data_IF_202112655710
#
_entry.id   IF_202112655710
#
_cell.length_a   1.000
_cell.length_b   1.000
_cell.length_c   1.000
_cell.angle_alpha   90.00
_cell.angle_beta   90.00
_cell.angle_gamma   90.00
#
_symmetry.space_group_name_H-M   'P 1'
#
loop_
_entity.id
_entity.type
_entity.pdbx_description
1 polymer ?
#
# COMPACT_ATOMS: atom_id res chain seq x y z
N UNK A 1 71.44 -43.58 9.63
CA UNK A 1 72.97 -42.52 9.52
C UNK A 1 72.66 -41.44 8.83
N UNK A 2 73.54 -40.51 10.07
CA UNK A 2 73.72 -38.56 9.45
C UNK A 2 72.85 -37.77 9.09
N UNK A 3 73.01 -36.70 10.45
CA UNK A 3 72.23 -35.41 10.32
C UNK A 3 72.78 -34.50 9.60
N UNK A 4 72.19 -33.04 9.30
CA UNK A 4 73.28 -32.30 9.10
C UNK A 4 72.02 -31.01 8.49
N UNK A 5 71.12 -29.91 9.81
CA UNK A 5 71.80 -28.49 9.73
C UNK A 5 71.83 -27.40 8.90
N UNK A 6 71.17 -26.50 9.00
CA UNK A 6 71.51 -25.57 9.24
C UNK A 6 70.70 -24.31 7.23
N UNK A 7 70.99 -23.64 6.82
CA UNK A 7 71.15 -22.11 7.78
C UNK A 7 71.16 -20.88 6.58
N UNK A 8 70.79 -19.72 7.14
CA UNK A 8 70.94 -18.24 6.88
C UNK A 8 69.68 -17.99 6.05
N UNK A 9 69.13 -16.59 5.98
CA UNK A 9 68.94 -15.31 6.38
C UNK A 9 69.71 -14.60 5.23
N UNK A 10 69.96 -13.06 5.14
CA UNK A 10 68.51 -12.25 5.69
C UNK A 10 68.23 -10.74 4.85
N UNK A 11 67.19 -9.69 5.16
CA UNK A 11 67.84 -8.67 5.05
C UNK A 11 66.83 -7.66 4.67
N UNK A 12 66.24 -6.73 5.11
CA UNK A 12 66.75 -5.35 5.74
C UNK A 12 65.45 -4.24 5.89
N UNK A 13 65.75 -3.07 6.95
CA UNK A 13 65.50 -1.88 7.54
C UNK A 13 64.82 -1.44 6.82
N UNK A 14 64.00 -0.20 7.00
CA UNK A 14 63.93 0.38 8.20
C UNK A 14 62.97 1.20 8.53
N UNK A 15 63.50 1.86 9.90
CA UNK A 15 62.54 2.85 11.03
C UNK A 15 62.46 4.22 10.97
N UNK A 16 61.49 4.83 11.11
CA UNK A 16 61.73 6.35 11.37
C UNK A 16 60.38 6.77 12.67
N UNK A 17 60.87 6.70 14.42
CA UNK A 17 61.12 7.30 15.34
C UNK A 17 60.23 8.43 14.91
N UNK A 18 59.67 9.46 16.31
CA UNK A 18 59.79 10.92 16.56
C UNK A 18 58.13 11.22 16.72
N UNK A 19 58.26 11.93 17.86
CA UNK A 19 58.61 12.27 19.16
C UNK A 19 57.39 13.18 20.15
N UNK A 20 57.64 13.03 21.32
CA UNK A 20 57.02 13.48 22.93
C UNK A 20 56.87 14.94 22.67
N UNK A 21 55.77 15.19 23.25
CA UNK A 21 56.02 16.19 24.96
C UNK A 21 55.31 17.58 24.55
N UNK A 22 54.48 17.53 25.57
CA UNK A 22 54.16 18.88 26.84
C UNK A 22 52.62 19.39 26.20
N UNK A 23 51.63 19.40 27.83
CA UNK A 23 50.85 20.27 28.39
C UNK A 23 51.10 21.48 28.31
N UNK A 24 50.07 22.12 27.93
CA UNK A 24 49.46 23.41 28.98
C UNK A 24 48.01 24.04 28.38
N UNK A 25 46.91 24.20 29.72
CA UNK A 25 45.83 24.32 30.07
C UNK A 25 45.75 25.87 29.98
N UNK A 26 44.42 26.20 29.43
CA UNK A 26 43.41 27.56 29.83
C UNK A 26 42.22 27.48 29.00
N UNK A 27 41.19 27.99 30.39
CA UNK A 27 39.91 27.71 30.75
C UNK A 27 38.93 29.10 30.02
N UNK A 28 38.18 28.77 29.28
CA UNK A 28 37.09 29.97 29.02
C UNK A 28 35.57 28.92 29.29
N UNK A 29 35.05 29.36 30.03
CA UNK A 29 33.89 28.99 30.34
C UNK A 29 32.74 30.00 29.27
N UNK A 30 31.21 29.47 28.55
CA UNK A 30 30.39 30.24 28.82
C UNK A 30 29.21 29.62 28.76
N UNK A 31 27.91 29.88 29.77
CA UNK A 31 27.13 29.49 30.03
C UNK A 31 25.85 29.88 29.20
N UNK A 32 25.13 28.51 29.25
CA UNK A 32 23.36 29.05 29.23
C UNK A 32 22.74 29.22 27.67
N UNK A 33 22.15 28.11 26.99
CA UNK A 33 20.79 28.44 26.36
C UNK A 33 20.10 27.14 26.84
N UNK A 34 19.40 27.57 27.59
CA UNK A 34 18.34 26.26 28.00
C UNK A 34 17.21 26.21 27.04
N UNK A 35 17.62 25.24 25.75
CA UNK A 35 16.49 24.81 25.14
C UNK A 35 16.12 23.32 25.62
N UNK A 36 15.14 22.93 26.45
CA UNK A 36 14.65 21.44 26.65
C UNK A 36 14.22 21.14 25.50
N UNK A 37 15.52 20.28 25.78
CA UNK A 37 15.47 18.90 24.81
C UNK A 37 14.11 18.08 25.40
N UNK A 38 12.52 18.17 25.14
CA UNK A 38 11.93 17.23 25.34
C UNK A 38 12.44 16.10 24.21
N UNK A 39 12.87 15.29 24.23
CA UNK A 39 12.50 14.08 23.91
C UNK A 39 11.43 13.50 24.29
N UNK A 40 10.14 13.62 23.18
CA UNK A 40 9.32 13.39 22.99
C UNK A 40 9.69 12.13 22.81
N UNK A 41 9.40 11.11 23.81
CA UNK A 41 9.19 10.01 23.05
C UNK A 41 8.24 9.66 22.37
N UNK A 42 8.06 10.32 20.62
CA UNK A 42 7.64 9.49 19.66
C UNK A 42 7.00 8.13 19.62
N UNK A 43 5.81 7.82 20.55
CA UNK A 43 5.62 6.45 19.62
C UNK A 43 5.87 6.60 18.56
N UNK A 44 6.58 5.58 18.16
CA UNK A 44 7.06 5.13 16.41
C UNK A 44 5.51 4.59 16.67
N UNK A 45 4.17 4.86 16.10
CA UNK A 45 3.77 4.42 15.56
C UNK A 45 3.84 3.36 14.15
N UNK A 46 4.57 2.15 14.19
CA UNK A 46 4.22 1.54 13.21
C UNK A 46 3.65 2.15 11.81
N UNK A 47 4.48 2.24 11.39
CA UNK A 47 3.92 3.26 9.35
C UNK A 47 3.49 1.55 8.62
N UNK A 48 2.28 1.30 9.32
CA UNK A 48 1.82 -0.10 8.60
C UNK A 48 1.63 0.44 7.01
N UNK A 49 1.53 -0.58 6.20
CA UNK A 49 1.49 -0.23 5.03
C UNK A 49 0.81 0.74 4.24
N UNK A 50 0.51 1.17 3.46
CA UNK A 50 -0.64 2.61 3.21
C UNK A 50 -1.79 1.05 2.22
N UNK A 51 -2.99 1.89 2.49
CA UNK A 51 -3.76 1.34 1.47
C UNK A 51 -3.50 2.24 0.34
N UNK A 52 -4.01 1.10 -1.06
CA UNK A 52 -4.20 1.47 -2.38
C UNK A 52 -5.37 1.96 -2.67
N UNK A 53 -5.48 3.19 -3.49
CA UNK A 53 -6.93 3.68 -3.88
C UNK A 53 -6.84 4.54 -5.38
N UNK A 54 -7.07 3.08 -6.56
CA UNK A 54 -7.37 3.86 -7.89
C UNK A 54 -5.53 4.44 -8.05
N UNK A 55 -4.49 3.50 -7.72
CA UNK A 55 -2.61 3.64 -8.09
C UNK A 55 -2.55 4.75 -6.55
N UNK A 56 -3.55 5.28 -6.30
CA UNK A 56 -3.11 6.78 -5.11
C UNK A 56 -2.08 6.04 -3.41
N UNK A 57 -1.57 6.06 -3.10
CA UNK A 57 -1.39 5.74 -1.47
C UNK A 57 -1.87 6.30 -0.63
N UNK A 58 -2.56 5.76 0.58
CA UNK A 58 -2.78 6.68 1.60
C UNK A 58 -2.84 6.30 3.19
N UNK A 59 -2.04 6.76 3.79
CA UNK A 59 -1.52 6.28 5.19
C UNK A 59 -2.19 5.55 6.11
N UNK A 60 -2.06 4.53 7.01
CA UNK A 60 -2.81 4.09 7.99
C UNK A 60 -3.67 5.15 9.00
N UNK A 61 -5.04 5.09 8.95
CA UNK A 61 -5.84 5.90 10.06
C UNK A 61 -6.45 7.00 8.80
N UNK A 62 -6.03 6.94 7.56
CA UNK A 62 -6.95 7.95 6.70
C UNK A 62 -8.16 7.65 6.30
N UNK A 63 -8.85 8.70 6.37
CA UNK A 63 -10.87 8.76 5.85
C UNK A 63 -10.48 9.04 4.57
N UNK A 64 -11.33 8.14 3.69
CA UNK A 64 -11.43 9.20 2.28
C UNK A 64 -13.22 8.31 1.95
N UNK A 65 -13.49 9.67 1.69
CA UNK A 65 -15.47 9.33 0.81
C UNK A 65 -14.95 8.83 -0.65
N UNK A 66 -15.87 7.82 -1.03
CA UNK A 66 -16.24 7.00 -2.06
C UNK A 66 -17.32 6.18 -2.21
N UNK A 67 -18.16 6.90 -3.14
CA UNK A 67 -19.74 6.19 -3.51
C UNK A 67 -20.98 6.20 -2.55
N UNK A 68 -20.62 7.50 -1.76
CA UNK A 68 -21.57 7.97 -0.64
C UNK A 68 -21.51 7.17 0.68
N UNK A 69 -20.38 6.24 0.82
CA UNK A 69 -19.28 5.93 2.43
C UNK A 69 -18.15 6.60 2.44
N UNK A 70 -17.80 6.64 4.07
CA UNK A 70 -16.25 6.58 4.55
C UNK A 70 -15.64 5.15 4.62
N UNK A 71 -14.53 5.21 3.90
CA UNK A 71 -13.56 4.08 4.29
C UNK A 71 -12.21 4.43 5.28
N UNK A 72 -12.19 3.88 5.66
CA UNK A 72 -10.36 4.40 6.34
C UNK A 72 -9.86 2.93 6.27
N UNK A 73 -8.55 3.37 6.08
CA UNK A 73 -7.28 2.66 5.99
C UNK A 73 -7.32 2.42 6.96
N UNK A 74 -6.44 0.81 7.37
CA UNK A 74 -6.23 0.19 8.41
C UNK A 74 -5.46 -0.99 8.25
N UNK A 75 -5.32 -2.08 8.90
CA UNK A 75 -4.78 -2.73 8.80
C UNK A 75 -6.42 -4.33 8.59
N UNK A 76 -6.03 -5.22 8.02
CA UNK A 76 -6.55 -6.34 8.46
C UNK A 76 -6.13 -7.65 9.78
N UNK A 77 -7.19 -8.41 10.12
CA UNK A 77 -6.45 -9.49 10.99
C UNK A 77 -5.14 -9.98 10.50
N UNK A 78 -4.40 -10.19 9.77
CA UNK A 78 -3.49 -10.26 9.42
C UNK A 78 -2.33 -9.51 9.33
N UNK A 79 -2.67 -7.91 9.01
CA UNK A 79 -2.22 -7.21 9.33
C UNK A 79 -1.84 -6.56 8.05
N UNK A 80 -2.09 -6.75 7.20
CA UNK A 80 -1.88 -6.51 5.49
C UNK A 80 -3.33 -5.29 5.36
N UNK A 81 -2.90 -4.04 4.49
CA UNK A 81 -3.48 -3.16 4.34
C UNK A 81 -5.03 -3.36 3.86
N UNK A 82 -5.81 -2.61 4.71
CA UNK A 82 -7.32 -2.89 4.26
C UNK A 82 -7.93 -1.69 4.24
N UNK A 83 -9.00 -1.65 3.28
CA UNK A 83 -10.12 -0.01 3.38
C UNK A 83 -11.63 -0.42 4.20
N UNK A 84 -11.57 -0.53 5.87
CA UNK A 84 -12.84 -0.70 6.15
C UNK A 84 -13.71 0.45 5.94
N UNK A 85 -14.82 -0.07 5.19
CA UNK A 85 -15.75 0.47 5.09
C UNK A 85 -16.48 1.16 6.41
N UNK A 86 -16.82 2.10 6.16
CA UNK A 86 -17.42 3.16 8.04
C UNK A 86 -19.07 3.08 7.26
N UNK A 87 -19.62 4.29 7.91
CA UNK A 87 -21.36 5.03 7.56
C UNK A 87 -21.24 5.41 6.32
N UNK A 88 -22.42 6.10 6.08
CA UNK A 88 -22.90 6.74 5.01
C UNK A 88 -22.54 8.17 4.89
N UNK A 89 -21.67 9.09 3.99
CA UNK A 89 -21.33 10.07 4.13
C UNK A 89 -22.13 10.43 2.92
N UNK A 90 -22.51 11.67 3.51
CA UNK A 90 -23.09 12.99 2.30
C UNK A 90 -22.91 13.78 1.40
N UNK A 91 -21.29 13.94 1.25
CA UNK A 91 -20.29 14.83 0.83
C UNK A 91 -19.78 14.11 -0.36
N UNK A 92 -19.60 14.82 -1.43
CA UNK A 92 -18.93 14.42 -2.67
C UNK A 92 -17.53 13.29 -2.29
N UNK A 93 -17.49 12.37 -3.09
CA UNK A 93 -15.95 11.47 -3.19
C UNK A 93 -15.11 12.23 -3.06
N UNK A 94 -13.65 11.78 -2.24
CA UNK A 94 -12.56 12.51 -2.34
C UNK A 94 -12.12 11.89 -2.44
N UNK A 95 -11.71 10.73 -3.38
CA UNK A 95 -10.94 9.74 -4.30
C UNK A 95 -11.82 9.41 -5.58
N UNK A 96 -10.73 8.85 -6.53
CA UNK A 96 -11.20 8.93 -8.13
C UNK A 96 -12.03 7.31 -7.68
N UNK A 97 -13.13 7.79 -8.59
CA UNK A 97 -14.09 6.37 -8.80
C UNK A 97 -14.11 5.87 -10.02
N UNK A 98 -13.17 5.22 -10.67
CA UNK A 98 -13.25 4.83 -12.20
C UNK A 98 -14.03 3.84 -12.71
N UNK A 99 -14.63 3.09 -11.37
CA UNK A 99 -15.42 1.74 -11.50
C UNK A 99 -14.38 0.74 -11.43
N UNK A 100 -14.51 -0.54 -11.61
CA UNK A 100 -13.74 -2.09 -11.23
C UNK A 100 -13.22 -2.28 -12.53
N UNK A 101 -12.74 -1.18 -13.48
CA UNK A 101 -12.66 -1.75 -14.85
C UNK A 101 -11.18 -2.33 -15.15
N UNK A 102 -10.51 -2.99 -14.06
CA UNK A 102 -9.38 -3.72 -14.63
C UNK A 102 -8.97 -4.64 -13.21
N UNK A 103 -8.11 -5.43 -13.39
CA UNK A 103 -7.24 -5.92 -12.73
C UNK A 103 -7.38 -5.21 -11.01
N UNK A 104 -7.58 -5.50 -10.15
CA UNK A 104 -7.30 -4.51 -8.96
C UNK A 104 -5.80 -4.37 -8.38
N UNK A 105 -5.00 -5.30 -8.82
CA UNK A 105 -3.70 -5.32 -7.86
C UNK A 105 -2.71 -4.32 -8.33
N UNK A 106 -2.15 -3.81 -7.69
CA UNK A 106 -1.37 -2.12 -7.62
C UNK A 106 -2.31 -0.84 -8.00
N UNK A 107 -3.77 -1.26 -8.21
CA UNK A 107 -4.33 -0.40 -7.91
C UNK A 107 -5.12 0.03 -6.44
N UNK A 108 -5.57 -0.84 -5.89
CA UNK A 108 -6.92 -1.31 -5.03
C UNK A 108 -6.04 -1.73 -4.31
N UNK A 109 -6.37 -1.61 -2.42
CA UNK A 109 -6.27 -2.11 -1.73
C UNK A 109 -7.53 -3.34 -1.81
N UNK A 110 -7.53 -4.30 -0.58
CA UNK A 110 -8.29 -4.98 -0.17
C UNK A 110 -10.00 -4.40 0.59
N UNK A 111 -10.67 -4.33 0.95
CA UNK A 111 -11.81 -3.84 1.36
C UNK A 111 -12.02 -2.22 0.42
N UNK A 112 -11.76 -1.99 -0.57
CA UNK A 112 -11.89 -0.86 -1.36
C UNK A 112 -12.91 -1.19 -2.04
N UNK A 113 -14.06 -0.53 -2.61
CA UNK A 113 -15.10 -0.35 -3.50
C UNK A 113 -15.25 0.66 -4.34
N UNK A 114 -16.08 -0.04 -5.88
CA UNK A 114 -15.68 0.71 -6.87
C UNK A 114 -17.58 0.17 -7.49
N UNK A 115 -18.24 0.96 -8.14
CA UNK A 115 -18.85 0.40 -8.80
C UNK A 115 -18.49 -0.24 -9.97
N UNK A 116 -19.36 -1.22 -10.74
CA UNK A 116 -19.17 -2.44 -11.61
C UNK A 116 -19.05 -1.73 -12.97
N UNK A 117 -18.22 -2.35 -13.64
CA UNK A 117 -18.47 -2.27 -15.55
C UNK A 117 -18.19 -3.19 -16.12
N UNK A 118 -18.04 -3.05 -17.57
CA UNK A 118 -18.31 -4.46 -18.12
C UNK A 118 -16.99 -5.20 -18.22
N UNK A 119 -16.00 -4.93 -17.22
CA UNK A 119 -15.20 -6.08 -17.30
C UNK A 119 -15.55 -6.57 -16.16
N UNK A 120 -16.67 -6.52 -15.27
CA UNK A 120 -17.36 -7.38 -14.60
C UNK A 120 -18.82 -8.27 -15.28
N UNK A 121 -19.17 -7.93 -16.40
CA UNK A 121 -20.10 -9.05 -17.20
C UNK A 121 -19.72 -10.38 -17.39
N UNK A 122 -20.61 -11.18 -16.80
CA UNK A 122 -20.44 -12.52 -16.81
C UNK A 122 -21.87 -13.33 -17.85
N UNK A 123 -21.89 -14.52 -18.15
CA UNK A 123 -22.84 -14.98 -18.39
C UNK A 123 -23.60 -16.26 -17.31
N UNK A 124 -25.27 -16.55 -17.70
CA UNK A 124 -25.71 -17.40 -16.90
C UNK A 124 -26.34 -17.47 -17.81
N UNK A 125 -25.51 -19.15 -17.97
CA UNK A 125 -26.52 -19.87 -19.54
C UNK A 125 -26.15 -19.07 -20.97
N UNK A 126 -27.35 -18.44 -21.27
CA UNK A 126 -27.34 -17.50 -22.44
C UNK A 126 -27.63 -15.88 -22.20
N UNK A 127 -27.95 -15.89 -20.81
CA UNK A 127 -28.19 -14.60 -20.40
C UNK A 127 -27.07 -13.97 -19.87
N UNK A 128 -26.43 -12.45 -20.05
CA UNK A 128 -25.62 -11.78 -20.09
C UNK A 128 -26.05 -10.78 -18.69
N UNK A 129 -25.06 -11.35 -17.65
CA UNK A 129 -25.69 -10.05 -16.47
C UNK A 129 -24.71 -9.12 -16.52
N UNK A 130 -24.53 -7.82 -16.11
CA UNK A 130 -24.51 -6.79 -16.72
C UNK A 130 -23.33 -6.15 -15.64
N UNK A 131 -22.17 -6.43 -15.73
CA UNK A 131 -21.44 -6.03 -13.83
C UNK A 131 -21.78 -4.40 -13.57
N UNK A 132 -22.00 -3.39 -14.25
CA UNK A 132 -22.29 -2.24 -14.09
C UNK A 132 -23.67 -1.97 -12.96
N UNK A 133 -24.78 -3.34 -12.94
CA UNK A 133 -25.64 -3.42 -11.84
C UNK A 133 -25.08 -3.76 -10.24
N UNK A 134 -23.76 -3.89 -10.29
CA UNK A 134 -23.49 -4.17 -8.83
C UNK A 134 -22.59 -3.31 -8.42
N UNK A 135 -22.11 -2.95 -6.89
CA UNK A 135 -20.93 -2.64 -6.52
C UNK A 135 -19.92 -4.00 -6.20
N UNK A 136 -18.89 -3.78 -6.33
CA UNK A 136 -17.83 -4.48 -6.59
C UNK A 136 -16.75 -4.50 -4.83
N UNK A 137 -16.26 -5.18 -3.96
CA UNK A 137 -14.93 -5.51 -3.43
C UNK A 137 -14.18 -5.91 -3.92
N UNK A 138 -12.76 -5.24 -3.54
CA UNK A 138 -11.61 -5.90 -3.87
C UNK A 138 -11.27 -7.07 -2.15
N UNK A 139 -11.44 -8.36 -3.02
CA UNK A 139 -11.14 -9.13 -1.68
C UNK A 139 -9.49 -9.82 -2.10
N UNK A 140 -8.91 -10.41 -1.24
CA UNK A 140 -7.56 -11.17 -1.51
C UNK A 140 -8.23 -12.86 -1.35
N UNK A 141 -7.37 -13.81 -2.17
CA UNK A 141 -7.22 -15.11 -1.41
C UNK A 141 -6.52 -15.00 -0.83
N UNK A 142 -6.47 -16.19 0.40
CA UNK A 142 -5.33 -16.56 1.23
C UNK A 142 -4.19 -16.63 0.79
N UNK A 143 -3.32 -16.48 -0.49
CA UNK A 143 -2.33 -16.43 -1.16
C UNK A 143 -1.87 -14.86 -1.90
N UNK A 144 -2.80 -14.09 -1.59
CA UNK A 144 -2.57 -11.99 -1.78
C UNK A 144 -2.85 -11.74 -2.88
N UNK A 145 -3.64 -12.56 -3.84
CA UNK A 145 -3.84 -12.53 -5.19
C UNK A 145 -5.19 -11.51 -4.85
N UNK A 146 -5.53 -10.84 -5.18
CA UNK A 146 -6.66 -9.55 -5.65
C UNK A 146 -7.59 -10.09 -6.52
N UNK A 147 -9.02 -9.74 -6.31
CA UNK A 147 -9.75 -10.02 -7.08
C UNK A 147 -11.36 -9.23 -6.61
N UNK A 148 -12.17 -8.34 -7.45
CA UNK A 148 -13.31 -7.84 -7.78
C UNK A 148 -14.29 -8.92 -7.39
N UNK A 149 -15.14 -8.89 -6.11
CA UNK A 149 -16.14 -9.72 -5.40
C UNK A 149 -17.63 -8.52 -5.45
N UNK A 150 -18.44 -9.00 -6.05
CA UNK A 150 -19.70 -8.19 -6.16
C UNK A 150 -20.27 -7.95 -4.22
N UNK A 151 -20.50 -7.11 -4.00
CA UNK A 151 -20.66 -6.67 -2.14
C UNK A 151 -22.27 -6.17 -2.14
N UNK A 152 -22.78 -5.58 -3.24
CA UNK A 152 -24.38 -5.48 -3.49
C UNK A 152 -25.08 -4.51 -4.72
N UNK A 153 -25.78 -4.26 -4.65
CA UNK A 153 -26.65 -3.25 -5.54
C UNK A 153 -25.88 -2.13 -5.70
N UNK A 154 -25.80 -2.01 -7.24
CA UNK A 154 -25.28 -0.39 -7.55
C UNK A 154 -26.47 0.60 -7.18
N UNK A 155 -27.59 0.33 -6.63
CA UNK A 155 -28.45 1.30 -5.73
C UNK A 155 -27.78 2.27 -4.53
N UNK A 156 -26.66 1.42 -3.90
CA UNK A 156 -26.01 1.51 -2.61
C UNK A 156 -24.79 2.42 -3.22
N UNK A 157 -24.63 2.67 -4.16
CA UNK A 157 -23.37 3.90 -4.71
C UNK A 157 -24.15 5.20 -5.19
N UNK A 158 -23.60 6.13 -4.24
CA UNK A 158 -23.92 7.49 -4.33
C UNK A 158 -22.71 7.77 -5.76
N UNK A 159 -23.26 8.12 -7.06
CA UNK A 159 -22.59 9.03 -8.41
C UNK A 159 -22.48 10.30 -7.92
N UNK A 160 -21.36 10.80 -8.06
CA UNK A 160 -20.95 12.32 -8.18
C UNK A 160 -21.30 13.12 -9.34
N UNK A 161 -21.81 14.22 -9.43
CA UNK A 161 -22.13 14.63 -10.84
C UNK A 161 -21.68 14.68 -12.07
N UNK A 162 -22.21 13.76 -12.79
CA UNK A 162 -21.89 13.60 -14.68
C UNK A 162 -20.51 12.34 -14.37
N UNK A 163 -20.53 11.46 -13.10
CA UNK A 163 -20.39 10.16 -13.20
C UNK A 163 -21.60 9.82 -13.15
N UNK A 164 -21.22 7.86 -13.54
CA UNK A 164 -22.47 7.03 -13.73
C UNK A 164 -22.06 5.70 -14.52
N UNK A 165 -22.70 4.85 -14.03
CA UNK A 165 -22.30 3.36 -15.07
C UNK A 165 -22.22 3.17 -15.80
N UNK A 166 -21.50 2.78 -16.75
CA UNK A 166 -22.03 2.74 -17.74
C UNK A 166 -22.72 1.60 -18.42
N UNK A 167 -23.32 1.30 -19.18
CA UNK A 167 -24.00 -0.05 -19.76
C UNK A 167 -22.72 -0.70 -20.57
N UNK A 168 -22.84 -1.77 -20.50
CA UNK A 168 -22.24 -2.75 -21.08
C UNK A 168 -22.24 -2.54 -22.59
N UNK A 169 -21.37 -2.62 -22.93
CA UNK A 169 -21.42 -2.50 -25.21
C UNK A 169 -21.30 -4.47 -25.57
N UNK A 170 -21.39 -5.19 -24.47
CA UNK A 170 -21.49 -6.58 -24.35
C UNK A 170 -23.05 -6.91 -24.50
N UNK A 171 -23.46 -7.98 -25.78
CA UNK A 171 -25.02 -8.53 -25.56
C UNK A 171 -24.96 -9.72 -25.44
N UNK A 172 -26.34 -10.47 -24.71
CA UNK A 172 -26.46 -11.89 -24.64
C UNK A 172 -26.13 -12.70 -25.91
N UNK A 173 -26.21 -11.95 -27.11
CA UNK A 173 -25.69 -13.07 -28.43
C UNK A 173 -24.04 -13.01 -28.01
N UNK A 174 -23.27 -12.69 -27.17
CA UNK A 174 -21.92 -13.24 -26.50
C UNK A 174 -21.91 -14.12 -25.68
N UNK A 175 -22.92 -14.84 -25.03
CA UNK A 175 -23.12 -15.66 -23.93
C UNK A 175 -23.27 -17.22 -24.81
N UNK A 176 -22.08 -18.11 -24.71
CA UNK A 176 -22.20 -19.69 -25.13
C UNK A 176 -22.38 -20.39 -23.75
N UNK A 177 -22.98 -21.20 -23.59
CA UNK A 177 -23.10 -22.35 -22.55
C UNK A 177 -22.35 -21.92 -21.34
N UNK A 178 -22.66 -20.35 -20.83
CA UNK A 178 -22.81 -19.60 -19.83
C UNK A 178 -21.03 -19.34 -19.30
N UNK A 179 -20.30 -18.94 -20.66
CA UNK A 179 -18.92 -18.12 -21.21
C UNK A 179 -19.21 -17.09 -22.30
N UNK A 180 -18.76 -16.21 -21.78
CA UNK A 180 -18.49 -14.83 -22.53
C UNK A 180 -17.40 -15.16 -23.16
N UNK A 181 -17.89 -14.69 -24.91
CA UNK A 181 -17.19 -15.17 -25.88
C UNK A 181 -16.88 -14.56 -26.87
#
# INVERSE_FOLDING_TARGET
MIKISGLRRPTACDDKRGGTVRTLTLLAAAAVAAGGLSLGAGTAEAQGAACLWAGGAYGQGTTVVAGGWTFACGTDGLGAPYWHRGAPARQASTVPNPGAYAHPAGLFSPGARQYGTDYNDYCVGSQLIEGSEDVYQVVSDGRGALWWKAAGSIDQWAFDPGSGPQRSWRSSSLCYDGSLT
#
